data_IF_419632714279
#
_entry.id   IF_419632714279
#
_cell.length_a   1.000
_cell.length_b   1.000
_cell.length_c   1.000
_cell.angle_alpha   90.00
_cell.angle_beta   90.00
_cell.angle_gamma   90.00
#
_symmetry.space_group_name_H-M   'P 1'
#
loop_
_entity.id
_entity.type
_entity.pdbx_description
1 polymer ?
#
# COMPACT_ATOMS: atom_id res chain seq x y z
N UNK A 1 19.08 -66.30 5.33
CA UNK A 1 19.36 -64.91 4.74
C UNK A 1 17.96 -63.99 4.51
N UNK A 2 17.30 -65.14 4.45
CA UNK A 2 15.78 -64.80 4.22
C UNK A 2 15.14 -63.57 5.41
N UNK A 3 15.56 -63.92 6.27
CA UNK A 3 14.97 -63.27 7.60
C UNK A 3 14.86 -61.60 8.02
N UNK A 4 16.42 -61.58 7.54
CA UNK A 4 17.10 -60.41 7.55
C UNK A 4 16.41 -59.20 6.55
N UNK A 5 16.23 -59.47 5.53
CA UNK A 5 15.54 -58.98 4.20
C UNK A 5 13.85 -58.46 4.82
N UNK A 6 13.31 -59.79 5.46
CA UNK A 6 12.15 -59.21 6.07
C UNK A 6 11.91 -58.26 6.78
N UNK A 7 12.49 -58.21 7.80
CA UNK A 7 13.02 -57.14 8.85
C UNK A 7 12.99 -56.03 8.34
N UNK A 8 14.22 -55.92 7.33
CA UNK A 8 14.10 -54.71 6.74
C UNK A 8 13.23 -53.99 5.72
N UNK A 9 12.54 -54.50 5.15
CA UNK A 9 11.52 -54.66 4.13
C UNK A 9 10.20 -54.02 5.17
N UNK A 10 9.51 -54.47 6.49
CA UNK A 10 8.37 -54.18 6.99
C UNK A 10 8.99 -53.18 7.79
N UNK A 11 10.28 -53.01 8.55
CA UNK A 11 10.95 -51.16 9.22
C UNK A 11 10.67 -50.22 8.03
N UNK A 12 11.34 -50.62 6.73
CA UNK A 12 11.64 -49.46 5.89
C UNK A 12 9.63 -49.08 5.65
N UNK A 13 8.68 -50.25 5.17
CA UNK A 13 7.14 -49.91 5.04
C UNK A 13 6.49 -49.08 6.29
N UNK A 14 6.86 -49.46 7.41
CA UNK A 14 6.56 -48.60 8.70
C UNK A 14 6.87 -47.27 8.33
N UNK A 15 8.37 -46.99 8.08
CA UNK A 15 8.85 -45.98 8.02
C UNK A 15 8.55 -44.42 6.96
N UNK A 16 8.00 -45.65 6.23
CA UNK A 16 7.48 -44.31 4.80
C UNK A 16 5.92 -44.00 4.96
N UNK A 17 5.42 -45.15 5.47
CA UNK A 17 3.90 -44.51 6.18
C UNK A 17 3.69 -43.71 6.88
N UNK A 18 4.69 -43.78 8.17
CA UNK A 18 4.87 -42.95 9.15
C UNK A 18 5.07 -41.35 8.41
N UNK A 19 5.90 -41.24 7.82
CA UNK A 19 6.57 -40.05 7.06
C UNK A 19 5.63 -39.69 5.95
N UNK A 20 5.09 -40.28 5.37
CA UNK A 20 3.62 -39.75 4.38
C UNK A 20 2.41 -39.23 5.62
N UNK A 21 1.94 -39.91 6.11
CA UNK A 21 0.87 -40.09 7.01
C UNK A 21 1.32 -38.66 8.21
N UNK A 22 2.52 -38.30 8.75
CA UNK A 22 2.86 -37.14 9.20
C UNK A 22 2.73 -35.78 8.12
N UNK A 23 3.22 -36.00 6.87
CA UNK A 23 3.30 -35.44 5.93
C UNK A 23 2.16 -34.75 5.39
N UNK A 24 1.25 -35.27 5.41
CA UNK A 24 -0.11 -35.53 5.16
C UNK A 24 -0.99 -34.53 6.08
N UNK A 25 -0.69 -35.07 7.70
CA UNK A 25 -1.25 -34.79 8.77
C UNK A 25 -0.63 -33.54 9.08
N UNK A 26 0.29 -32.79 8.60
CA UNK A 26 0.88 -31.42 8.36
C UNK A 26 0.02 -30.61 7.54
N UNK A 27 0.06 -31.32 6.08
CA UNK A 27 -0.89 -30.47 5.25
C UNK A 27 -2.14 -30.24 5.26
N UNK A 28 -2.57 -31.33 5.94
CA UNK A 28 -4.00 -31.18 6.71
C UNK A 28 -4.33 -30.08 7.45
N UNK A 29 -3.20 -29.94 8.84
CA UNK A 29 -2.83 -29.10 9.68
C UNK A 29 -2.87 -27.27 8.87
N UNK A 30 -1.64 -27.59 7.70
CA UNK A 30 -1.73 -26.14 6.91
C UNK A 30 -3.02 -25.68 6.32
N UNK A 31 -3.28 -26.69 5.68
CA UNK A 31 -5.03 -26.16 5.08
C UNK A 31 -6.13 -25.75 5.90
N UNK A 32 -6.11 -26.79 6.80
CA UNK A 32 -7.16 -26.31 8.59
C UNK A 32 -6.70 -24.90 8.63
N UNK A 33 -5.48 -24.58 9.04
CA UNK A 33 -5.12 -23.36 9.65
C UNK A 33 -5.24 -21.94 8.58
N UNK A 34 -5.41 -22.26 6.95
CA UNK A 34 -5.72 -21.25 6.41
C UNK A 34 -7.31 -21.24 6.21
N UNK A 35 -8.42 -21.82 6.49
CA UNK A 35 -9.38 -22.20 6.64
C UNK A 35 -9.66 -20.79 8.07
N UNK A 36 -9.01 -21.03 9.14
CA UNK A 36 -9.12 -20.17 10.34
C UNK A 36 -9.04 -18.60 10.43
N UNK A 37 -8.78 -17.65 9.18
CA UNK A 37 -8.72 -16.41 8.64
C UNK A 37 -9.85 -15.94 7.67
N UNK A 38 -10.71 -16.64 8.69
CA UNK A 38 -12.12 -15.69 8.04
C UNK A 38 -12.06 -13.80 8.47
N UNK A 39 -11.10 -13.54 7.18
CA UNK A 39 -11.08 -11.95 7.89
C UNK A 39 -12.68 -11.96 7.24
N UNK A 40 -13.17 -10.75 8.42
CA UNK A 40 -14.53 -10.17 8.16
C UNK A 40 -14.36 -9.58 7.12
N UNK A 41 -15.17 -9.67 5.82
CA UNK A 41 -15.35 -9.00 4.56
C UNK A 41 -15.45 -7.52 5.38
N UNK A 42 -14.83 -6.43 4.61
CA UNK A 42 -14.91 -4.85 4.46
C UNK A 42 -16.64 -4.78 4.26
N UNK A 43 -16.89 -3.95 5.45
CA UNK A 43 -18.19 -3.61 5.66
C UNK A 43 -18.66 -2.54 4.82
N UNK A 44 -19.25 -2.18 3.28
CA UNK A 44 -19.81 -1.04 2.79
C UNK A 44 -20.84 -0.11 3.61
N UNK A 45 -20.12 1.45 3.37
CA UNK A 45 -20.53 2.49 4.26
C UNK A 45 -20.41 3.00 2.49
N UNK A 46 -20.98 4.56 3.32
CA UNK A 46 -21.21 5.95 2.04
C UNK A 46 -19.69 6.06 2.18
N UNK A 47 -19.66 7.42 1.14
CA UNK A 47 -18.09 8.42 0.72
C UNK A 47 -18.31 9.25 2.43
N UNK A 48 -19.11 9.88 2.61
CA UNK A 48 -19.61 10.53 3.46
C UNK A 48 -19.04 10.19 4.59
N UNK A 49 -19.53 8.97 5.28
CA UNK A 49 -19.16 7.99 6.22
C UNK A 49 -17.58 7.84 6.37
N UNK A 50 -17.16 7.56 4.98
CA UNK A 50 -15.53 6.71 4.85
C UNK A 50 -15.26 8.61 5.50
N UNK A 51 -15.19 10.04 4.65
CA UNK A 51 -14.75 11.13 5.15
C UNK A 51 -14.83 11.06 6.75
N UNK A 52 -15.70 10.93 7.21
CA UNK A 52 -16.51 11.07 8.71
C UNK A 52 -15.25 10.41 9.52
N UNK A 53 -14.72 9.13 9.10
CA UNK A 53 -14.28 8.22 10.11
C UNK A 53 -12.37 8.75 9.97
N UNK A 54 -12.39 8.87 8.78
CA UNK A 54 -11.05 9.33 8.94
C UNK A 54 -10.50 10.67 9.41
N UNK A 55 -11.70 11.69 9.67
CA UNK A 55 -11.79 12.64 10.74
C UNK A 55 -11.62 12.64 12.23
N UNK A 56 -12.48 11.27 12.28
CA UNK A 56 -12.61 11.23 13.47
C UNK A 56 -11.31 10.44 14.37
N UNK A 57 -10.11 10.15 13.84
CA UNK A 57 -9.21 9.40 14.72
C UNK A 57 -8.78 10.16 15.60
N UNK A 58 -8.40 8.81 16.51
CA UNK A 58 -8.50 9.41 17.82
C UNK A 58 -7.37 8.34 18.62
N UNK A 59 -6.54 9.20 19.51
CA UNK A 59 -5.75 7.74 20.57
C UNK A 59 -6.69 6.68 20.50
N UNK A 60 -7.62 6.39 20.72
CA UNK A 60 -8.63 5.26 21.25
C UNK A 60 -9.53 4.38 19.72
N UNK A 61 -9.05 5.46 19.01
CA UNK A 61 -10.00 4.93 17.44
C UNK A 61 -9.13 5.58 16.28
N UNK A 62 -7.77 4.43 15.66
CA UNK A 62 -7.25 5.09 14.97
C UNK A 62 -7.97 4.55 13.35
N UNK A 63 -7.91 5.40 12.58
CA UNK A 63 -8.46 4.96 11.44
C UNK A 63 -7.30 4.98 10.42
N UNK A 64 -7.00 3.61 9.65
CA UNK A 64 -6.20 3.75 9.03
C UNK A 64 -6.29 3.15 7.42
N UNK A 65 -6.37 4.32 5.97
CA UNK A 65 -6.51 4.22 5.00
C UNK A 65 -5.51 3.01 4.44
N UNK A 66 -6.21 2.14 4.11
CA UNK A 66 -5.59 0.75 3.53
C UNK A 66 -5.29 0.70 1.64
N UNK A 67 -5.80 1.92 1.06
CA UNK A 67 -5.71 1.59 -0.01
C UNK A 67 -6.91 1.49 -1.23
N UNK A 68 -6.97 1.40 -2.50
CA UNK A 68 -7.85 0.55 -3.47
C UNK A 68 -7.53 -0.44 -3.69
N UNK A 69 -8.46 -1.48 -4.04
CA UNK A 69 -8.61 -2.62 -4.14
C UNK A 69 -9.94 -2.43 -5.53
N UNK A 70 -9.74 -2.90 -6.73
CA UNK A 70 -10.20 -2.95 -7.04
C UNK A 70 -11.25 -1.11 -7.76
N UNK A 71 -12.57 -1.01 -7.12
CA UNK A 71 -13.09 -0.04 -7.12
C UNK A 71 -13.56 0.45 -5.56
N UNK A 72 -12.64 -0.01 -4.75
CA UNK A 72 -12.68 0.06 -3.37
C UNK A 72 -11.65 0.69 -2.64
N UNK A 73 -12.26 1.94 -2.17
CA UNK A 73 -11.82 2.34 -0.78
C UNK A 73 -11.63 1.73 0.39
N UNK A 74 -10.51 1.34 1.28
CA UNK A 74 -10.69 0.28 2.07
C UNK A 74 -10.35 1.40 3.28
N UNK A 75 -11.23 1.42 4.55
CA UNK A 75 -10.40 1.91 5.90
C UNK A 75 -10.51 0.08 6.56
N UNK A 76 -8.93 0.77 7.81
CA UNK A 76 -8.91 0.01 8.89
C UNK A 76 -9.29 0.68 9.86
N UNK A 77 -10.16 0.86 10.77
CA UNK A 77 -10.75 1.31 11.61
C UNK A 77 -10.21 0.32 13.59
N UNK A 78 -9.36 0.81 13.94
CA UNK A 78 -8.46 0.28 14.86
C UNK A 78 -9.58 0.78 16.49
N UNK A 79 -10.04 0.19 17.19
CA UNK A 79 -10.59 0.33 18.32
C UNK A 79 -9.76 -0.26 20.05
N UNK A 80 -9.79 0.34 20.88
CA UNK A 80 -9.21 0.11 21.68
C UNK A 80 -10.01 0.61 23.09
N UNK A 81 -10.57 -0.20 24.21
CA UNK A 81 -11.34 0.28 25.46
C UNK A 81 -10.77 1.54 26.25
N UNK A 82 -9.37 1.28 26.39
CA UNK A 82 -8.71 2.01 26.96
C UNK A 82 -7.37 2.46 26.38
N UNK A 83 -6.42 3.81 27.17
CA UNK A 83 -5.44 3.93 26.79
C UNK A 83 -4.26 3.01 26.79
N UNK A 84 -4.60 2.63 28.08
CA UNK A 84 -3.45 1.25 28.55
C UNK A 84 -3.99 -0.03 28.10
N UNK A 85 -5.18 -0.08 27.34
CA UNK A 85 -5.36 -1.64 26.32
C UNK A 85 -4.09 -1.84 25.79
N UNK A 86 -3.63 -3.01 25.06
CA UNK A 86 -2.81 -3.49 24.98
C UNK A 86 -3.59 -4.24 23.54
N UNK A 87 -5.00 -4.41 23.69
CA UNK A 87 -5.72 -5.06 22.88
C UNK A 87 -6.39 -4.48 21.75
N UNK A 88 -5.94 -4.05 20.31
CA UNK A 88 -6.96 -3.64 19.56
C UNK A 88 -7.76 -4.02 18.71
N UNK A 89 -9.33 -4.26 18.57
CA UNK A 89 -10.42 -4.59 17.71
C UNK A 89 -10.21 -3.72 16.25
N UNK A 90 -10.13 -5.01 15.29
CA UNK A 90 -9.83 -4.70 14.16
C UNK A 90 -11.70 -4.11 13.46
N UNK A 91 -11.57 -3.27 12.50
CA UNK A 91 -12.63 -3.56 11.92
C UNK A 91 -12.74 -3.03 10.66
N UNK A 92 -13.09 -3.48 9.32
CA UNK A 92 -12.79 -3.27 7.83
C UNK A 92 -13.88 -2.53 7.49
N UNK A 93 -13.74 -1.66 6.35
CA UNK A 93 -14.89 -0.85 5.75
C UNK A 93 -14.30 -0.79 4.81
N UNK A 94 -15.36 -0.51 3.59
CA UNK A 94 -15.00 0.20 2.39
C UNK A 94 -15.57 1.19 1.80
N UNK A 95 -16.10 2.12 0.97
CA UNK A 95 -16.39 2.92 0.20
C UNK A 95 -16.45 2.82 -1.36
N UNK A 96 -17.41 2.15 -2.10
CA UNK A 96 -17.49 2.44 -3.68
C UNK A 96 -16.28 3.71 -3.94
N UNK A 97 -15.70 3.46 -4.99
CA UNK A 97 -14.97 4.21 -5.91
C UNK A 97 -15.36 5.39 -6.76
N UNK A 98 -15.64 6.34 -5.79
CA UNK A 98 -15.79 7.34 -7.11
C UNK A 98 -14.81 8.96 -7.09
N UNK A 99 -14.92 9.18 -8.48
CA UNK A 99 -14.01 10.14 -8.92
C UNK A 99 -13.83 11.21 -7.64
N UNK A 100 -14.78 11.70 -7.19
CA UNK A 100 -14.77 13.29 -5.76
C UNK A 100 -14.00 12.14 -4.44
N UNK A 101 -14.14 11.04 -4.69
CA UNK A 101 -13.75 10.36 -3.19
C UNK A 101 -12.28 9.84 -3.05
N UNK A 102 -11.85 9.98 -4.74
CA UNK A 102 -10.67 9.50 -4.70
C UNK A 102 -9.63 10.90 -4.69
N UNK A 103 -10.41 12.39 -5.51
CA UNK A 103 -9.73 13.78 -5.15
C UNK A 103 -9.86 13.96 -3.90
N UNK A 104 -10.51 13.71 -2.97
CA UNK A 104 -11.12 14.05 -1.42
C UNK A 104 -9.36 13.47 -1.07
N UNK A 105 -9.43 12.29 -1.14
CA UNK A 105 -8.40 10.99 -0.45
C UNK A 105 -6.92 12.01 -0.79
N UNK A 106 -6.72 11.98 -1.55
CA UNK A 106 -5.38 12.85 -2.40
C UNK A 106 -5.25 13.94 -2.06
N UNK A 107 -6.24 15.13 -1.53
CA UNK A 107 -5.99 16.33 -1.11
C UNK A 107 -6.20 16.28 0.59
N UNK A 108 -6.75 15.49 1.44
CA UNK A 108 -7.15 15.38 2.48
C UNK A 108 -6.26 14.75 3.17
N UNK A 109 -5.79 13.31 2.93
CA UNK A 109 -5.15 12.23 3.34
C UNK A 109 -3.52 12.67 3.29
N UNK A 110 -3.13 12.62 1.76
CA UNK A 110 -1.47 13.00 1.05
C UNK A 110 -1.45 14.47 0.83
N UNK A 111 -1.89 15.16 1.11
CA UNK A 111 -1.94 16.79 0.38
C UNK A 111 -1.24 16.91 -0.34
N UNK A 112 -1.97 16.29 -1.80
CA UNK A 112 -1.66 16.06 -3.49
C UNK A 112 -3.05 17.13 -3.80
N UNK A 113 -1.83 18.26 -3.48
CA UNK A 113 -2.37 19.69 -4.08
C UNK A 113 -2.26 20.41 -5.18
N UNK A 114 -2.14 21.47 -5.64
CA UNK A 114 -1.86 22.21 -6.62
C UNK A 114 -0.64 22.74 -6.18
N UNK A 115 -0.78 23.59 -4.85
CA UNK A 115 -0.12 24.47 -4.16
C UNK A 115 1.02 23.66 -3.97
N UNK A 116 0.90 22.56 -3.23
CA UNK A 116 2.30 21.49 -2.54
C UNK A 116 3.29 21.06 -3.60
N UNK A 117 2.04 20.73 -4.96
CA UNK A 117 3.06 20.44 -6.08
C UNK A 117 3.76 21.89 -6.53
N UNK A 118 3.18 22.46 -6.84
CA UNK A 118 4.08 24.28 -7.06
C UNK A 118 5.14 24.23 -5.93
N UNK A 119 5.10 24.35 -4.53
CA UNK A 119 6.32 24.28 -3.81
C UNK A 119 7.20 23.03 -4.38
N UNK A 120 7.02 21.54 -4.43
CA UNK A 120 7.99 20.88 -4.24
C UNK A 120 8.41 20.75 -5.71
N UNK A 121 7.87 21.57 -7.02
CA UNK A 121 8.20 21.64 -7.95
C UNK A 121 9.43 23.26 -7.89
N UNK A 122 8.89 23.91 -7.62
CA UNK A 122 9.73 25.16 -7.68
C UNK A 122 10.95 24.73 -6.38
N UNK A 123 11.41 23.96 -5.14
CA UNK A 123 11.82 23.34 -4.74
C UNK A 123 13.12 22.57 -5.64
N UNK A 124 12.69 22.00 -6.71
CA UNK A 124 13.19 21.26 -7.51
C UNK A 124 14.36 22.05 -8.04
N UNK A 125 13.57 22.66 -8.47
CA UNK A 125 14.12 23.77 -9.76
C UNK A 125 15.09 24.62 -9.34
N UNK A 126 15.01 25.05 -7.76
CA UNK A 126 16.40 25.64 -7.49
C UNK A 126 17.55 24.89 -7.30
N UNK A 127 17.42 23.34 -7.31
CA UNK A 127 18.97 22.89 -7.05
C UNK A 127 19.79 22.41 -8.52
N UNK A 128 21.23 22.78 -8.17
CA UNK A 128 21.71 23.12 -9.86
C UNK A 128 21.60 22.19 -10.59
N UNK A 129 21.54 20.54 -9.97
CA UNK A 129 21.13 19.54 -10.66
C UNK A 129 19.87 18.94 -11.30
N UNK A 130 19.33 20.50 -10.88
CA UNK A 130 17.63 20.26 -9.87
C UNK A 130 16.69 18.46 -10.01
N UNK A 131 17.54 18.03 -9.25
CA UNK A 131 17.00 16.86 -9.00
C UNK A 131 17.93 16.72 -6.92
N UNK A 132 17.11 15.59 -6.74
CA UNK A 132 17.92 15.60 -4.93
C UNK A 132 17.69 13.73 -4.55
N UNK A 133 18.49 13.14 -3.54
CA UNK A 133 18.00 11.98 -3.23
C UNK A 133 17.09 12.33 -1.78
N UNK A 134 16.13 10.88 -1.83
CA UNK A 134 15.14 11.11 -0.69
C UNK A 134 15.23 9.74 -0.38
N UNK A 135 16.23 9.11 0.58
CA UNK A 135 16.31 7.76 0.74
C UNK A 135 16.18 7.05 -0.37
N UNK A 136 16.07 6.04 -0.77
CA UNK A 136 15.91 5.24 -1.88
C UNK A 136 15.73 6.12 -3.08
N UNK A 137 14.71 7.19 -2.85
CA UNK A 137 14.50 7.82 -4.57
C UNK A 137 15.30 8.95 -4.86
N UNK A 138 15.32 9.22 -6.22
CA UNK A 138 16.05 9.88 -6.73
C UNK A 138 14.46 10.96 -7.68
N UNK A 139 14.13 12.43 -6.96
CA UNK A 139 13.42 12.92 -6.80
C UNK A 139 14.13 14.40 -7.94
N UNK A 140 13.25 14.26 -9.41
CA UNK A 140 13.84 15.35 -10.14
C UNK A 140 12.90 16.10 -11.04
N UNK A 141 12.72 17.32 -11.54
CA UNK A 141 11.71 17.14 -13.01
C UNK A 141 12.24 17.05 -14.10
N UNK A 142 11.82 16.59 -15.35
CA UNK A 142 11.59 16.16 -16.24
C UNK A 142 11.79 17.57 -17.69
N UNK A 143 11.07 18.63 -16.84
CA UNK A 143 10.71 19.76 -17.84
C UNK A 143 11.56 20.29 -18.79
N UNK A 144 13.22 19.68 -19.22
CA UNK A 144 14.38 20.20 -19.49
C UNK A 144 14.14 19.62 -20.79
N UNK A 145 13.21 19.01 -21.17
CA UNK A 145 13.09 18.68 -22.65
C UNK A 145 12.05 18.56 -23.81
N UNK A 146 10.86 20.28 -23.01
CA UNK A 146 9.75 20.60 -23.81
C UNK A 146 9.58 21.60 -23.36
N UNK A 147 9.31 22.26 -24.79
CA UNK A 147 9.10 23.67 -24.68
C UNK A 147 7.64 24.07 -24.59
N UNK A 148 6.83 23.50 -23.91
CA UNK A 148 5.88 23.66 -23.57
C UNK A 148 5.38 24.06 -21.92
N UNK A 149 5.57 24.98 -21.50
CA UNK A 149 5.38 25.54 -20.51
C UNK A 149 4.39 25.03 -19.28
N UNK A 150 3.01 24.33 -20.13
CA UNK A 150 1.85 24.38 -19.80
C UNK A 150 2.18 22.55 -18.86
N UNK A 151 2.68 22.12 -19.07
CA UNK A 151 2.67 20.60 -18.16
C UNK A 151 3.95 20.79 -17.35
N UNK A 152 4.21 20.70 -16.30
CA UNK A 152 4.94 20.63 -15.41
C UNK A 152 4.95 19.09 -14.42
N UNK A 153 6.17 18.35 -14.24
CA UNK A 153 6.19 16.69 -14.36
C UNK A 153 7.52 17.01 -13.38
N UNK A 154 7.05 16.22 -12.43
CA UNK A 154 8.09 15.73 -11.02
C UNK A 154 7.57 14.13 -11.20
N UNK A 155 9.18 13.50 -11.36
CA UNK A 155 9.30 12.45 -11.60
C UNK A 155 10.17 11.57 -10.21
N UNK A 156 9.63 10.31 -9.88
CA UNK A 156 9.90 9.85 -8.61
C UNK A 156 10.45 8.45 -9.28
N UNK A 157 11.88 8.05 -8.86
CA UNK A 157 13.09 6.99 -9.68
C UNK A 157 13.43 6.45 -8.47
N UNK A 158 12.73 5.24 -8.47
CA UNK A 158 13.83 4.28 -7.50
C UNK A 158 15.03 4.21 -7.97
N UNK A 159 15.81 3.78 -7.05
CA UNK A 159 17.57 3.44 -7.53
C UNK A 159 17.91 2.96 -8.60
N UNK A 160 17.24 1.65 -8.79
CA UNK A 160 17.86 1.19 -10.01
C UNK A 160 17.29 1.80 -11.32
N UNK A 161 16.24 2.72 -11.62
CA UNK A 161 15.46 3.24 -12.33
C UNK A 161 14.45 2.30 -13.40
N UNK A 162 14.01 1.50 -12.86
CA UNK A 162 13.32 0.76 -13.44
C UNK A 162 11.47 1.22 -12.76
N UNK A 163 11.83 1.55 -11.81
CA UNK A 163 10.35 1.88 -11.11
C UNK A 163 10.06 3.64 -10.62
N UNK A 164 8.95 3.98 -11.74
CA UNK A 164 8.96 5.02 -11.86
C UNK A 164 7.64 5.64 -11.84
N UNK A 165 7.49 6.60 -11.14
CA UNK A 165 6.56 7.17 -10.86
C UNK A 165 6.36 8.91 -11.17
N UNK A 166 5.08 9.39 -11.91
CA UNK A 166 5.09 10.94 -12.57
C UNK A 166 3.69 11.38 -11.75
N UNK A 167 4.20 12.92 -11.32
CA UNK A 167 3.15 13.48 -10.82
C UNK A 167 3.26 14.66 -11.70
N UNK A 168 2.27 15.10 -12.50
CA UNK A 168 2.02 16.05 -13.62
C UNK A 168 0.79 16.98 -13.38
N UNK A 169 1.62 18.31 -13.09
CA UNK A 169 0.17 19.06 -13.48
C UNK A 169 -0.04 19.64 -14.79
N UNK A 170 -1.59 19.56 -14.88
CA UNK A 170 -2.57 19.79 -16.33
C UNK A 170 -4.02 20.33 -15.89
N UNK A 171 -3.82 21.57 -16.55
CA UNK A 171 -5.36 22.00 -16.52
C UNK A 171 -5.72 22.49 -14.96
N UNK A 172 -4.69 22.69 -14.04
CA UNK A 172 -4.85 23.27 -13.15
C UNK A 172 -5.07 21.99 -12.12
N UNK A 173 -5.13 21.09 -12.59
CA UNK A 173 -4.58 19.74 -11.12
C UNK A 173 -3.92 19.06 -11.52
N UNK A 174 -3.87 18.24 -10.30
CA UNK A 174 -2.51 17.34 -10.28
C UNK A 174 -2.70 15.70 -10.86
N UNK A 175 -2.37 15.25 -11.97
CA UNK A 175 -2.54 13.93 -12.12
C UNK A 175 -1.70 13.17 -11.88
N UNK A 176 -1.65 12.24 -11.63
CA UNK A 176 -0.57 11.13 -11.60
C UNK A 176 -0.53 9.78 -11.70
N UNK A 177 0.19 9.19 -12.40
CA UNK A 177 0.39 7.76 -12.91
C UNK A 177 1.50 6.72 -12.86
N UNK A 178 1.62 5.53 -12.33
CA UNK A 178 2.83 4.68 -12.88
C UNK A 178 1.96 3.52 -13.24
N UNK A 179 2.61 2.99 -14.15
CA UNK A 179 2.67 1.33 -14.62
C UNK A 179 2.79 0.47 -13.42
N UNK A 180 3.38 0.38 -12.32
CA UNK A 180 3.50 -0.05 -11.56
C UNK A 180 2.06 -0.35 -10.19
N UNK A 181 1.49 0.96 -10.18
CA UNK A 181 0.28 1.12 -9.40
C UNK A 181 -0.67 0.18 -10.42
N UNK A 182 -0.90 0.55 -11.49
CA UNK A 182 -1.79 -0.57 -12.72
C UNK A 182 -1.45 -1.79 -12.14
N UNK A 183 -0.87 -2.38 -12.30
CA UNK A 183 -0.19 -4.22 -11.60
C UNK A 183 -0.46 -3.95 -10.53
N UNK A 184 -0.49 -2.89 -9.63
CA UNK A 184 0.09 -3.48 -7.71
C UNK A 184 -1.06 -1.98 -7.22
N UNK A 185 -1.88 -2.14 -6.64
CA UNK A 185 -2.38 -0.60 -5.88
C UNK A 185 -1.96 -0.43 -4.42
N UNK A 186 -1.30 -1.47 -4.10
CA UNK A 186 -0.54 -1.33 -3.17
C UNK A 186 0.44 -0.12 -3.13
N UNK A 187 1.03 0.00 -4.37
CA UNK A 187 2.15 1.24 -4.43
C UNK A 187 1.45 2.24 -4.54
N UNK A 188 -0.11 2.29 -4.60
CA UNK A 188 -0.57 3.76 -4.77
C UNK A 188 -0.26 3.95 -3.50
N UNK A 189 -0.58 3.96 -2.53
CA UNK A 189 -0.76 3.95 -1.21
C UNK A 189 0.84 4.24 -0.58
N UNK A 190 1.88 3.80 -0.95
CA UNK A 190 3.11 3.81 -1.03
C UNK A 190 3.98 5.32 -1.55
N UNK A 191 3.56 5.57 -2.44
CA UNK A 191 3.82 6.52 -3.62
C UNK A 191 3.32 7.89 -2.79
N UNK A 192 1.90 7.57 -2.50
CA UNK A 192 1.32 8.69 -2.00
C UNK A 192 1.94 9.44 -0.74
N UNK A 193 2.33 8.51 0.07
CA UNK A 193 2.84 8.19 1.45
C UNK A 193 4.35 9.09 1.49
N UNK A 194 5.16 8.59 0.37
CA UNK A 194 6.34 9.07 -0.14
C UNK A 194 6.10 10.74 -0.54
N UNK A 195 5.20 10.93 -1.50
CA UNK A 195 4.43 12.41 -1.59
C UNK A 195 4.51 13.35 -0.53
N UNK A 196 3.94 13.02 0.24
CA UNK A 196 3.44 13.15 2.00
C UNK A 196 4.65 13.74 2.92
N UNK A 197 5.78 12.89 2.52
CA UNK A 197 6.72 13.01 3.19
C UNK A 197 8.02 13.73 2.84
N UNK A 198 8.00 13.92 1.03
CA UNK A 198 8.43 15.14 0.37
C UNK A 198 8.40 16.12 0.65
N UNK A 199 7.03 16.55 0.55
CA UNK A 199 5.88 18.22 1.36
C UNK A 199 6.40 18.18 2.55
N UNK A 200 6.41 17.53 3.44
CA UNK A 200 6.99 17.95 5.27
C UNK A 200 8.74 17.79 4.55
N UNK A 201 9.28 17.52 4.06
CA UNK A 201 11.19 17.69 3.87
C UNK A 201 11.39 18.92 3.86
N UNK A 202 10.32 19.79 2.46
CA UNK A 202 10.74 20.79 2.07
C UNK A 202 10.05 22.29 2.71
N UNK A 203 9.20 21.78 3.93
CA UNK A 203 8.39 22.69 4.55
C UNK A 203 9.26 23.39 5.22
#
# INVERSE_FOLDING_TARGET
>A
MTDLIHKYYKKLILHESNKIQKAYFSLVIIFSTVLLFNCDKPKEISSEKFQTLIQKSSDLHVVTYLGIDEEKAILKVSTRSSIDSKQWKDEYFYARRTPDLYLWIDENIYEITVSNFNKLYSYILSLDNKEFQFGEWIILTKDQLRTKEEKKNIQIIYKDKFTIFNFQLDNSKVLYTSLSIKFDSARDVQYKKLWRELINHIR
#
